data_IF_941021114824
#
_entry.id   IF_941021114824
#
_cell.length_a   1.000
_cell.length_b   1.000
_cell.length_c   1.000
_cell.angle_alpha   90.00
_cell.angle_beta   90.00
_cell.angle_gamma   90.00
#
_symmetry.space_group_name_H-M   'P 1'
#
loop_
_entity.id
_entity.type
_entity.pdbx_description
1 polymer ?
#
# COMPACT_ATOMS: atom_id res chain seq x y z
N UNK A 1 -5.02 -2.08 -15.50
CA UNK A 1 -4.39 -1.02 -14.00
C UNK A 1 -5.58 -0.10 -14.34
N UNK A 2 -6.29 -0.05 -12.86
CA UNK A 2 -7.54 0.74 -12.92
C UNK A 2 -7.06 2.40 -12.78
N UNK A 3 -5.64 2.26 -11.81
CA UNK A 3 -4.96 3.68 -11.97
C UNK A 3 -3.66 3.71 -11.80
N UNK A 4 -3.17 4.83 -11.64
CA UNK A 4 -1.63 4.77 -11.35
C UNK A 4 -0.97 6.26 -11.55
N UNK A 5 -0.66 6.71 -10.27
CA UNK A 5 -0.36 8.15 -9.80
C UNK A 5 0.82 7.75 -8.83
N UNK A 6 1.80 8.91 -9.33
CA UNK A 6 2.75 9.74 -8.78
C UNK A 6 2.80 10.83 -8.16
N UNK A 7 3.11 10.79 -7.10
CA UNK A 7 3.19 12.19 -6.15
C UNK A 7 4.65 12.71 -5.61
N UNK A 8 4.73 14.07 -5.12
CA UNK A 8 6.49 14.09 -4.55
C UNK A 8 5.71 15.02 -3.56
N UNK A 9 6.81 14.76 -2.33
CA UNK A 9 6.72 15.39 -1.12
C UNK A 9 7.98 15.66 -0.45
N UNK A 10 8.05 16.37 0.12
CA UNK A 10 9.36 17.24 0.24
C UNK A 10 10.86 16.18 1.28
N UNK A 11 11.90 16.87 0.38
CA UNK A 11 13.14 15.67 0.79
C UNK A 11 13.83 16.32 1.75
N UNK A 12 13.06 17.44 2.46
CA UNK A 12 13.62 18.01 3.94
C UNK A 12 12.83 17.47 4.77
N UNK A 13 13.35 16.63 5.72
CA UNK A 13 12.86 16.19 7.65
C UNK A 13 12.21 17.62 8.18
N UNK A 14 13.33 18.13 8.53
CA UNK A 14 13.00 19.76 9.00
C UNK A 14 11.64 20.61 8.26
N UNK A 15 11.40 20.94 9.02
CA UNK A 15 10.03 21.78 8.78
C UNK A 15 8.38 21.23 8.20
N UNK A 16 8.72 19.80 8.50
CA UNK A 16 7.63 19.18 8.22
C UNK A 16 6.43 19.07 9.77
N UNK A 17 5.19 19.31 8.98
CA UNK A 17 4.03 19.73 10.15
C UNK A 17 4.00 18.64 10.84
N UNK A 18 3.75 17.23 10.22
CA UNK A 18 3.92 16.02 10.98
C UNK A 18 4.83 15.12 10.26
N UNK A 19 4.82 14.44 11.28
CA UNK A 19 6.27 13.51 11.02
C UNK A 19 5.45 12.55 10.99
N UNK A 20 3.92 11.92 11.40
CA UNK A 20 3.67 10.19 11.45
C UNK A 20 2.37 10.74 9.82
N UNK A 21 2.80 11.57 9.08
CA UNK A 21 2.64 11.64 7.56
C UNK A 21 3.60 11.80 6.63
N UNK A 22 3.40 10.96 5.61
CA UNK A 22 3.73 10.93 4.04
C UNK A 22 2.85 12.41 3.40
N UNK A 23 2.94 13.23 2.94
CA UNK A 23 2.16 13.95 1.71
C UNK A 23 2.15 13.93 0.65
N UNK A 24 2.77 12.89 0.10
CA UNK A 24 3.29 12.29 -0.83
C UNK A 24 2.03 11.03 -1.22
N UNK A 25 2.08 10.08 -0.10
CA UNK A 25 0.80 8.94 0.23
C UNK A 25 -0.31 9.68 0.33
N UNK A 26 -0.65 10.68 1.00
CA UNK A 26 -1.89 11.00 1.12
C UNK A 26 -2.37 11.65 -0.85
N UNK A 27 -1.49 12.15 -1.02
CA UNK A 27 -1.66 13.13 -2.25
C UNK A 27 -2.02 11.71 -4.07
N UNK A 28 -1.27 10.87 -3.52
CA UNK A 28 -0.98 9.89 -4.90
C UNK A 28 -2.45 8.96 -4.11
N UNK A 29 -2.68 8.77 -3.23
CA UNK A 29 -3.83 7.92 -2.44
C UNK A 29 -5.23 8.26 -3.30
N UNK A 30 -5.55 9.69 -2.68
CA UNK A 30 -6.52 10.72 -3.40
C UNK A 30 -6.32 10.69 -4.83
N UNK A 31 -5.31 11.05 -5.56
CA UNK A 31 -5.22 10.72 -7.05
C UNK A 31 -5.79 9.32 -7.80
N UNK A 32 -4.64 8.36 -7.08
CA UNK A 32 -5.58 7.15 -7.64
C UNK A 32 -6.81 6.50 -7.29
N UNK A 33 -7.72 6.96 -6.31
CA UNK A 33 -8.76 6.82 -5.65
C UNK A 33 -10.36 7.35 -6.96
N UNK A 34 -9.71 8.69 -6.97
CA UNK A 34 -10.20 9.03 -7.72
C UNK A 34 -10.12 8.99 -9.43
N UNK A 35 -9.05 8.59 -9.89
CA UNK A 35 -8.77 8.24 -11.28
C UNK A 35 -9.85 6.75 -10.95
N UNK A 36 -9.31 5.98 -10.33
CA UNK A 36 -10.17 4.27 -10.25
C UNK A 36 -11.60 4.17 -10.48
N UNK A 37 -11.69 5.92 -9.53
CA UNK A 37 -13.41 5.74 -9.31
C UNK A 37 -13.94 5.06 -8.46
N UNK A 38 -13.48 4.38 -7.35
CA UNK A 38 -13.41 3.26 -6.24
C UNK A 38 -13.26 4.23 -5.27
N UNK A 39 -13.43 3.80 -3.98
CA UNK A 39 -12.91 4.34 -2.71
C UNK A 39 -12.56 3.19 -1.52
N UNK A 40 -11.58 3.45 -0.51
CA UNK A 40 -11.08 2.89 -0.31
C UNK A 40 -10.97 1.46 0.58
N UNK A 41 -13.17 1.21 0.52
CA UNK A 41 -13.68 0.13 1.52
C UNK A 41 -13.23 -0.79 0.37
N UNK A 42 -13.23 -0.50 -0.66
CA UNK A 42 -13.41 -1.60 -2.38
C UNK A 42 -11.89 -2.40 -2.73
N UNK A 43 -10.80 -1.79 -1.78
CA UNK A 43 -9.62 -2.71 -1.76
C UNK A 43 -9.79 -3.84 -0.82
N UNK A 44 -8.82 -4.77 -1.84
CA UNK A 44 -9.30 -6.67 -1.30
C UNK A 44 -7.79 -6.46 -0.34
N UNK A 45 -6.59 -5.99 -0.84
CA UNK A 45 -5.69 -6.16 -0.61
C UNK A 45 -4.22 -5.29 -1.30
N UNK A 46 -3.44 -5.04 -0.76
CA UNK A 46 -2.66 -4.25 -0.21
C UNK A 46 -1.07 -4.89 -0.14
N UNK A 47 -0.38 -4.44 -1.40
CA UNK A 47 1.27 -4.57 -1.51
C UNK A 47 1.70 -3.45 -0.89
N UNK A 48 2.58 -2.83 0.58
CA UNK A 48 2.71 -2.08 1.36
C UNK A 48 4.12 -1.89 0.75
N UNK A 49 4.88 -0.34 1.11
CA UNK A 49 6.00 -0.09 1.73
C UNK A 49 6.63 -0.19 3.18
N UNK A 50 6.29 -1.36 3.08
CA UNK A 50 6.65 -1.26 4.78
C UNK A 50 8.05 -1.47 4.84
N UNK A 51 9.00 -0.45 4.50
CA UNK A 51 10.70 -0.01 5.00
C UNK A 51 11.14 -0.48 6.81
N UNK A 52 10.12 -0.22 7.00
CA UNK A 52 10.15 0.04 8.82
C UNK A 52 8.53 -0.85 9.06
N UNK A 53 8.65 -1.42 10.49
CA UNK A 53 7.28 -1.99 10.65
C UNK A 53 6.00 -0.50 10.79
N UNK A 54 6.62 0.53 11.60
CA UNK A 54 6.26 1.94 11.62
C UNK A 54 5.64 2.69 10.38
N UNK A 55 6.15 2.12 9.11
CA UNK A 55 6.05 2.80 8.02
C UNK A 55 4.12 1.71 7.47
N UNK A 56 4.13 0.62 7.89
CA UNK A 56 2.88 -0.13 7.92
C UNK A 56 1.60 0.54 7.87
N UNK A 57 1.64 1.10 9.83
CA UNK A 57 0.70 1.47 9.91
C UNK A 57 0.70 2.87 9.65
N UNK A 58 1.77 3.86 9.59
CA UNK A 58 1.01 5.14 8.92
C UNK A 58 0.73 5.27 8.02
N UNK A 59 1.21 4.32 6.66
CA UNK A 59 1.12 4.36 5.50
C UNK A 59 -0.31 4.14 5.06
N UNK A 60 -0.79 3.09 5.68
CA UNK A 60 -1.90 2.58 5.67
C UNK A 60 -3.05 3.68 5.85
N UNK A 61 -3.05 4.77 7.22
CA UNK A 61 -3.44 5.62 7.54
C UNK A 61 -3.28 6.80 6.28
N UNK A 62 -2.05 6.89 5.35
CA UNK A 62 -2.41 8.22 4.56
C UNK A 62 -3.22 7.41 3.73
N UNK A 63 -3.03 6.34 2.58
CA UNK A 63 -3.42 6.07 1.98
C UNK A 63 -5.24 6.19 2.68
N UNK A 64 -5.52 6.07 4.03
CA UNK A 64 -6.88 6.18 3.60
C UNK A 64 -7.76 5.16 4.15
N UNK A 65 -6.86 3.83 3.82
CA UNK A 65 -7.54 2.84 4.26
C UNK A 65 -7.83 1.89 5.58
N UNK A 66 -7.30 3.11 6.88
CA UNK A 66 -7.83 3.04 7.80
C UNK A 66 -7.66 4.26 8.85
N UNK A 67 -8.50 4.74 10.03
CA UNK A 67 -8.73 6.02 10.63
C UNK A 67 -7.43 6.36 10.69
N UNK A 68 -6.70 7.52 11.30
CA UNK A 68 -5.94 7.87 12.08
C UNK A 68 -5.82 7.61 12.89
N UNK A 69 -4.40 7.30 13.31
CA UNK A 69 -3.90 6.43 15.04
C UNK A 69 -4.15 4.51 14.75
N UNK A 70 -4.88 4.37 13.70
CA UNK A 70 -5.63 2.94 13.94
C UNK A 70 -4.87 2.07 13.31
N UNK A 71 -3.80 2.21 12.15
CA UNK A 71 -3.11 1.48 11.47
C UNK A 71 -2.40 0.45 12.24
N UNK A 72 -1.55 0.62 13.32
CA UNK A 72 -0.88 -0.49 14.51
C UNK A 72 -1.98 -1.57 14.52
N UNK A 73 -3.73 -1.34 14.98
CA UNK A 73 -4.34 -1.77 15.18
C UNK A 73 -4.63 -3.14 14.21
N UNK A 74 -4.27 -2.53 13.20
CA UNK A 74 -4.96 -3.85 12.15
C UNK A 74 -3.51 -5.02 12.09
N UNK A 75 -2.12 -4.41 12.65
CA UNK A 75 -1.36 -6.09 13.33
C UNK A 75 -1.55 -6.65 14.21
N UNK A 76 -2.06 -5.55 15.50
CA UNK A 76 -2.02 -6.22 16.75
C UNK A 76 -3.50 -7.03 16.73
N UNK A 77 -4.58 -6.95 15.89
CA UNK A 77 -5.66 -7.55 16.09
C UNK A 77 -6.00 -8.35 14.75
N UNK A 78 -4.95 -8.65 14.12
CA UNK A 78 -4.82 -9.57 12.77
C UNK A 78 -5.16 -9.03 11.60
N UNK A 79 -6.36 -8.13 11.50
CA UNK A 79 -6.66 -7.88 10.79
C UNK A 79 -5.69 -7.24 9.38
N UNK A 80 -5.04 -7.38 9.57
CA UNK A 80 -3.70 -7.05 8.39
C UNK A 80 -3.58 -8.34 7.58
N UNK A 81 -3.66 -9.88 8.41
CA UNK A 81 -3.56 -11.67 7.71
C UNK A 81 -4.35 -11.67 6.50
N UNK A 82 -3.42 -12.47 6.12
CA UNK A 82 -4.27 -12.99 4.51
C UNK A 82 -5.65 -13.27 4.42
N UNK A 83 -6.55 -13.46 5.60
CA UNK A 83 -7.75 -14.39 5.58
C UNK A 83 -8.37 -12.67 6.65
N UNK A 84 -7.34 -11.56 7.30
CA UNK A 84 -8.07 -10.63 7.77
C UNK A 84 -8.81 -10.05 6.97
N UNK A 85 -9.18 -8.87 7.40
CA UNK A 85 -10.24 -8.05 6.29
C UNK A 85 -9.77 -6.67 5.74
N UNK A 86 -8.40 -6.96 5.88
CA UNK A 86 -7.67 -6.01 5.23
C UNK A 86 -6.16 -6.79 5.12
N UNK A 87 -6.19 -7.79 4.14
CA UNK A 87 -4.67 -8.25 3.80
C UNK A 87 -3.80 -7.11 3.62
N UNK A 88 -2.44 -6.96 4.23
CA UNK A 88 -1.47 -5.96 3.82
C UNK A 88 0.10 -6.92 3.65
N UNK A 89 0.80 -7.16 2.48
CA UNK A 89 1.37 -7.56 2.10
C UNK A 89 1.69 -9.15 2.51
N UNK A 90 0.58 -9.83 1.77
CA UNK A 90 0.38 -10.98 1.72
C UNK A 90 1.93 -12.00 1.22
N UNK A 91 2.80 -11.13 0.46
CA UNK A 91 3.79 -12.09 -0.01
C UNK A 91 5.23 -11.96 1.09
N UNK A 92 4.62 -11.17 2.36
CA UNK A 92 5.57 -10.88 3.46
C UNK A 92 6.53 -9.61 3.29
N UNK A 93 6.26 -8.80 2.65
CA UNK A 93 6.14 -7.74 2.62
C UNK A 93 7.85 -6.89 2.96
N UNK A 94 8.45 -5.33 2.61
CA UNK A 94 10.28 -5.60 2.12
C UNK A 94 10.46 -6.14 3.56
N UNK A 95 10.02 -6.16 5.17
CA UNK A 95 10.35 -6.99 6.14
C UNK A 95 11.08 -8.78 6.23
N UNK A 96 9.94 -9.03 5.50
CA UNK A 96 10.45 -10.60 4.87
C UNK A 96 10.83 -10.97 3.51
N UNK A 97 10.00 -9.92 2.67
CA UNK A 97 10.58 -10.77 1.39
C UNK A 97 12.02 -10.27 1.02
N UNK A 98 12.41 -9.19 1.81
CA UNK A 98 13.71 -8.17 1.30
C UNK A 98 13.26 -7.08 0.54
N UNK A 99 14.17 -6.16 0.31
CA UNK A 99 13.98 -4.92 -0.20
C UNK A 99 15.05 -4.57 -1.20
N UNK A 100 15.18 -4.91 -2.19
CA UNK A 100 16.13 -4.73 -2.92
C UNK A 100 15.38 -3.74 -3.79
N UNK A 101 15.90 -2.49 -3.35
CA UNK A 101 15.31 -0.68 -3.51
C UNK A 101 14.73 -0.26 -4.86
N UNK A 102 15.48 -0.63 -6.06
CA UNK A 102 14.94 -0.75 -7.22
C UNK A 102 13.88 -1.53 -7.95
N UNK A 103 13.88 -2.79 -7.29
CA UNK A 103 13.10 -3.96 -7.58
C UNK A 103 11.87 -3.51 -7.22
N UNK A 104 11.71 -3.31 -5.77
CA UNK A 104 10.59 -3.16 -5.11
C UNK A 104 9.51 -2.92 -5.37
N UNK A 105 9.00 -1.50 -5.93
CA UNK A 105 8.14 -1.26 -7.11
C UNK A 105 7.56 -2.53 -8.10
N UNK A 106 8.55 -2.86 -8.73
CA UNK A 106 7.71 -4.20 -9.51
C UNK A 106 7.37 -5.10 -8.61
N UNK A 107 7.79 -5.40 -7.85
CA UNK A 107 7.64 -7.20 -7.16
C UNK A 107 6.63 -6.60 -6.51
N UNK A 108 6.09 -5.04 -5.60
CA UNK A 108 4.59 -5.49 -5.26
C UNK A 108 3.61 -5.48 -6.43
N UNK A 109 4.05 -4.99 -7.31
CA UNK A 109 2.93 -5.27 -8.70
C UNK A 109 2.51 -6.57 -8.77
N UNK A 110 3.99 -7.23 -9.35
CA UNK A 110 4.06 -8.78 -10.02
C UNK A 110 2.83 -9.92 -8.46
N UNK A 111 3.18 -9.47 -6.86
CA UNK A 111 2.44 -10.14 -6.30
C UNK A 111 1.18 -9.67 -6.40
N UNK A 112 0.84 -8.62 -6.20
CA UNK A 112 -0.84 -8.35 -6.35
C UNK A 112 -1.34 -9.03 -7.66
N UNK A 113 -0.15 -8.73 -8.82
CA UNK A 113 -1.08 -9.50 -10.39
C UNK A 113 -1.34 -11.22 -9.83
N UNK A 114 -0.64 -12.06 -8.80
CA UNK A 114 -0.73 -13.00 -8.61
C UNK A 114 -1.67 -13.59 -7.57
N UNK A 115 -2.24 -12.19 -6.82
CA UNK A 115 -3.36 -12.62 -6.45
C UNK A 115 -4.33 -11.96 -7.00
N UNK A 116 -4.59 -11.16 -7.80
CA UNK A 116 -5.82 -11.11 -8.81
C UNK A 116 -5.71 -12.27 -9.65
N UNK A 117 -5.22 -13.18 -9.83
CA UNK A 117 -5.21 -14.40 -10.77
C UNK A 117 -5.42 -15.60 -10.21
N UNK A 118 -5.63 -15.31 -8.46
CA UNK A 118 -5.64 -16.81 -7.92
C UNK A 118 -4.12 -18.01 -7.80
N UNK A 119 -2.86 -16.89 -7.98
CA UNK A 119 -1.86 -18.00 -8.27
C UNK A 119 -0.69 -17.64 -7.13
N UNK A 120 -1.10 -16.95 -6.37
CA UNK A 120 -0.46 -16.34 -4.96
C UNK A 120 -0.08 -17.58 -4.05
N UNK A 121 0.81 -17.87 -3.44
CA UNK A 121 1.19 -19.39 -2.39
C UNK A 121 0.47 -18.83 -1.30
N UNK A 122 0.28 -17.57 -0.81
CA UNK A 122 -0.34 -17.18 0.25
C UNK A 122 -1.67 -16.42 -0.01
N UNK A 123 -2.65 -17.11 -0.60
CA UNK A 123 -4.05 -16.35 -1.44
C UNK A 123 -4.63 -15.63 -0.35
N UNK A 124 -5.30 -14.47 -0.79
CA UNK A 124 -6.38 -13.74 -0.48
C UNK A 124 -7.39 -14.37 -1.62
N UNK A 125 -8.51 -14.41 -0.60
CA UNK A 125 -9.80 -15.02 -0.96
C UNK A 125 -10.61 -14.11 -2.15
N UNK A 126 -10.83 -14.61 -3.36
CA UNK A 126 -11.54 -14.04 -4.78
C UNK A 126 -10.90 -12.34 -5.00
N UNK A 127 -9.99 -12.08 -4.49
CA UNK A 127 -10.06 -11.08 -4.35
C UNK A 127 -10.34 -9.74 -6.04
N UNK A 128 -10.71 -8.69 -6.51
CA UNK A 128 -10.88 -8.15 -7.21
C UNK A 128 -10.22 -6.65 -7.43
N UNK A 129 -9.85 -5.99 -6.33
CA UNK A 129 -9.00 -4.59 -6.43
C UNK A 129 -7.72 -4.72 -5.90
N UNK A 130 -6.60 -4.87 -6.58
CA UNK A 130 -5.36 -4.74 -5.41
C UNK A 130 -4.62 -2.97 -5.39
N UNK A 131 -4.29 -2.75 -3.94
CA UNK A 131 -3.71 -1.52 -4.40
C UNK A 131 -1.94 -1.88 -3.83
N UNK A 132 -1.04 -1.16 -4.84
CA UNK A 132 0.44 -1.12 -4.36
C UNK A 132 1.10 0.33 -4.22
N UNK A 133 1.51 -0.06 -2.60
CA UNK A 133 2.13 1.54 -2.35
C UNK A 133 3.55 1.84 -2.60
N UNK A 134 4.88 2.52 -3.27
CA UNK A 134 5.89 2.47 -3.18
C UNK A 134 6.38 3.77 -3.03
N UNK A 135 6.62 4.03 -1.91
CA UNK A 135 7.52 5.24 -1.02
C UNK A 135 9.05 5.07 -1.53
N UNK A 136 9.30 6.04 -1.95
CA UNK A 136 11.12 6.67 -1.92
C UNK A 136 11.37 8.00 -1.07
N UNK A 137 12.67 7.26 -0.75
CA UNK A 137 13.60 8.10 0.58
C UNK A 137 12.64 8.41 1.36
N UNK A 138 12.44 9.74 2.26
CA UNK A 138 11.65 9.89 3.38
C UNK A 138 10.32 10.31 3.32
N UNK A 139 9.98 9.78 1.74
CA UNK A 139 7.98 10.39 1.27
C UNK A 139 8.75 11.71 0.44
N UNK A 140 9.81 11.85 -0.10
CA UNK A 140 9.68 12.13 -1.40
C UNK A 140 9.19 12.15 -2.70
N UNK A 141 9.22 10.76 -2.97
CA UNK A 141 8.07 10.27 -4.06
C UNK A 141 7.37 9.05 -3.55
N UNK A 142 6.26 9.12 -4.58
CA UNK A 142 5.33 8.00 -3.97
C UNK A 142 4.35 7.48 -4.91
N UNK A 143 4.06 6.42 -5.20
CA UNK A 143 3.08 5.74 -6.29
C UNK A 143 2.57 4.71 -5.63
N UNK A 144 1.23 4.71 -5.93
CA UNK A 144 0.03 4.44 -5.92
C UNK A 144 -0.44 3.78 -7.29
N UNK A 145 -0.26 2.44 -7.26
CA UNK A 145 -1.28 1.58 -8.18
C UNK A 145 -2.60 1.04 -7.42
N UNK A 146 -3.98 1.04 -8.82
CA UNK A 146 -4.84 0.21 -8.27
C UNK A 146 -4.96 -0.47 -9.66
N UNK A 147 -5.00 -1.64 -9.01
CA UNK A 147 -5.20 -3.04 -9.99
C UNK A 147 -6.50 -3.51 -10.38
N UNK A 148 -6.94 -3.85 -10.84
CA UNK A 148 -8.34 -4.71 -11.15
C UNK A 148 -8.00 -6.12 -11.78
N UNK A 149 -8.65 -7.22 -11.19
CA UNK A 149 -8.94 -8.31 -11.86
C UNK A 149 -9.13 -8.48 -13.02
N UNK A 150 -8.83 -8.60 -14.33
CA UNK A 150 -9.24 -8.75 -15.72
C UNK A 150 -10.84 -10.13 -15.40
N UNK A 151 -11.91 -9.34 -16.33
CA UNK A 151 -13.19 -10.14 -16.22
C UNK A 151 -12.95 -11.19 -17.10
#
# INVERSE_FOLDING_TARGET
>A
VAASVQTSGSARLAGRNDFCSFDATVAASRGAFKAAKISPEDIDLVELHDCFSIAEALDCEDLGLVERGMGLRLAVEGLSQVDGKLPINPSGGLLAKGHPVGATGVSQIYEAVLQLRGLHANQVHDPEFALTHNLGGAGVACTVNIIKRAS
#
